data_IF_690499477057
#
_entry.id   IF_690499477057
#
_cell.length_a   1.000
_cell.length_b   1.000
_cell.length_c   1.000
_cell.angle_alpha   90.00
_cell.angle_beta   90.00
_cell.angle_gamma   90.00
#
_symmetry.space_group_name_H-M   'P 1'
#
loop_
_entity.id
_entity.type
_entity.pdbx_description
1 polymer ?
#
# COMPACT_ATOMS: atom_id res chain seq x y z
N UNK A 1 -36.02 -9.16 2.68
CA UNK A 1 -34.42 -9.69 1.85
C UNK A 1 -33.50 -8.68 2.89
N UNK A 2 -32.75 -9.54 3.70
CA UNK A 2 -32.00 -9.18 4.37
C UNK A 2 -30.89 -9.11 3.55
N UNK A 3 -30.35 -8.13 2.98
CA UNK A 3 -29.10 -7.82 2.45
C UNK A 3 -27.70 -7.80 3.81
N UNK A 4 -27.21 -8.91 3.36
CA UNK A 4 -26.39 -9.37 4.80
C UNK A 4 -25.14 -8.09 4.27
N UNK A 5 -24.92 -6.85 5.33
CA UNK A 5 -24.03 -6.38 5.01
C UNK A 5 -22.55 -7.43 5.76
N UNK A 6 -22.04 -7.90 4.33
CA UNK A 6 -20.92 -8.85 4.79
C UNK A 6 -20.11 -7.39 5.06
N UNK A 7 -19.89 -7.33 6.39
CA UNK A 7 -18.38 -7.00 7.08
C UNK A 7 -17.32 -6.98 6.61
N UNK A 8 -16.52 -5.84 5.18
CA UNK A 8 -15.79 -6.41 4.73
C UNK A 8 -14.45 -6.07 5.24
N UNK A 9 -13.62 -7.28 5.51
CA UNK A 9 -12.34 -7.46 6.01
C UNK A 9 -11.72 -6.35 5.78
N UNK A 10 -10.76 -4.92 6.28
CA UNK A 10 -10.66 -4.38 5.73
C UNK A 10 -9.07 -4.84 5.60
N UNK A 11 -8.09 -3.80 4.63
CA UNK A 11 -7.10 -4.78 3.95
C UNK A 11 -5.60 -3.67 4.94
N UNK A 12 -6.25 -2.87 5.74
CA UNK A 12 -5.07 -2.02 6.68
C UNK A 12 -5.99 -2.24 7.49
N UNK A 13 -5.09 -2.06 8.97
CA UNK A 13 -4.87 -2.38 10.28
C UNK A 13 -4.83 -1.48 11.02
N UNK A 14 -4.16 -0.21 10.56
CA UNK A 14 -4.19 1.43 11.52
C UNK A 14 -4.04 2.23 10.54
N UNK A 15 -5.05 3.40 10.74
CA UNK A 15 -4.83 4.76 9.67
C UNK A 15 -4.52 5.65 10.58
N UNK A 16 -3.62 6.51 10.30
CA UNK A 16 -3.54 7.55 10.69
C UNK A 16 -4.00 8.95 10.16
N UNK A 17 -4.45 9.28 11.15
CA UNK A 17 -5.54 10.59 11.01
C UNK A 17 -4.54 11.78 11.07
N UNK A 18 -4.58 12.92 10.06
CA UNK A 18 -4.34 14.16 10.40
C UNK A 18 -5.48 15.13 10.50
N UNK A 19 -5.55 15.83 11.56
CA UNK A 19 -6.72 16.34 11.21
C UNK A 19 -6.43 18.37 12.67
N UNK A 20 -7.73 19.05 12.19
CA UNK A 20 -7.16 20.20 13.07
C UNK A 20 -7.34 19.78 14.62
N UNK A 21 -6.34 20.65 15.42
CA UNK A 21 -6.48 20.48 17.11
C UNK A 21 -7.73 21.65 17.48
N UNK A 22 -8.27 22.13 16.85
CA UNK A 22 -9.09 23.22 16.77
C UNK A 22 -10.54 22.19 16.12
N UNK A 23 -11.58 22.57 16.60
CA UNK A 23 -13.55 22.11 15.90
C UNK A 23 -13.74 22.86 14.66
N UNK A 24 -13.39 23.78 14.27
CA UNK A 24 -13.30 24.36 13.25
C UNK A 24 -14.86 25.24 13.39
N UNK A 25 -15.48 26.01 12.69
CA UNK A 25 -16.72 26.68 12.65
C UNK A 25 -17.87 26.48 12.23
N UNK A 26 -17.68 25.15 11.50
CA UNK A 26 -18.95 24.35 11.13
C UNK A 26 -19.15 23.26 11.84
N UNK A 27 -19.95 22.86 11.98
CA UNK A 27 -20.76 21.33 12.95
C UNK A 27 -20.36 20.00 11.74
N UNK A 28 -20.49 20.28 10.56
CA UNK A 28 -19.98 19.41 9.57
C UNK A 28 -19.05 18.75 9.95
N UNK A 29 -17.80 19.69 10.22
CA UNK A 29 -16.85 18.97 10.25
C UNK A 29 -16.10 18.36 11.58
N UNK A 30 -17.05 18.25 12.94
CA UNK A 30 -16.77 17.59 14.41
C UNK A 30 -17.90 16.38 13.41
N UNK A 31 -19.07 16.38 13.23
CA UNK A 31 -19.66 14.93 13.08
C UNK A 31 -19.34 14.50 11.48
N UNK A 32 -18.51 14.77 10.96
CA UNK A 32 -17.67 13.92 9.66
C UNK A 32 -16.11 13.95 10.48
N UNK A 33 -15.25 13.95 11.57
CA UNK A 33 -14.34 13.32 12.76
C UNK A 33 -15.20 12.44 13.24
N UNK A 34 -16.46 12.43 14.15
CA UNK A 34 -17.18 11.58 14.82
C UNK A 34 -17.18 10.10 13.29
N UNK A 35 -18.29 10.63 12.50
CA UNK A 35 -18.03 9.27 11.40
C UNK A 35 -16.91 8.93 11.41
N UNK A 36 -16.14 9.28 10.78
CA UNK A 36 -14.62 8.51 10.65
C UNK A 36 -14.50 7.68 11.59
N UNK A 37 -14.31 7.94 12.89
CA UNK A 37 -14.04 7.06 13.82
C UNK A 37 -15.10 5.90 13.94
N UNK A 38 -16.53 6.22 13.52
CA UNK A 38 -17.38 5.13 13.92
C UNK A 38 -16.95 4.15 12.52
N UNK A 39 -16.63 4.53 10.90
CA UNK A 39 -15.97 4.08 9.85
C UNK A 39 -15.19 3.06 10.39
N UNK A 40 -13.80 4.17 10.66
CA UNK A 40 -13.04 2.69 10.82
C UNK A 40 -13.27 1.66 12.03
N UNK A 41 -13.90 2.05 13.50
CA UNK A 41 -14.28 0.86 14.27
C UNK A 41 -15.50 0.28 13.30
N UNK A 42 -16.12 0.46 12.61
CA UNK A 42 -17.15 -0.87 11.77
C UNK A 42 -16.12 -1.63 10.81
N UNK A 43 -15.06 -1.06 10.68
CA UNK A 43 -13.81 -1.72 9.84
C UNK A 43 -12.86 -2.40 10.50
N UNK A 44 -12.53 -2.61 12.26
CA UNK A 44 -12.11 -2.70 12.91
C UNK A 44 -10.69 -2.12 12.18
N UNK A 45 -10.53 -1.47 12.00
CA UNK A 45 -9.01 -0.90 11.95
C UNK A 45 -9.14 0.76 13.14
N UNK A 46 -7.84 0.38 13.25
CA UNK A 46 -7.22 1.20 14.62
C UNK A 46 -6.84 2.52 14.06
N UNK A 47 -6.83 3.32 15.33
CA UNK A 47 -6.33 4.63 15.09
C UNK A 47 -4.85 5.20 15.60
N UNK A 48 -4.10 5.83 14.35
CA UNK A 48 -2.99 6.35 14.68
C UNK A 48 -3.12 8.18 14.72
N UNK A 49 -2.83 8.96 15.87
CA UNK A 49 -3.13 10.36 15.34
C UNK A 49 -1.98 11.18 16.33
N UNK A 50 -2.13 13.02 16.58
CA UNK A 50 -1.27 13.57 17.10
C UNK A 50 -1.39 13.22 18.40
N UNK A 51 -2.33 12.95 19.09
CA UNK A 51 -2.07 12.71 20.41
C UNK A 51 -3.07 13.74 21.39
N UNK A 52 -3.70 14.91 20.58
CA UNK A 52 -4.24 16.20 21.04
C UNK A 52 -5.49 15.33 21.94
N UNK A 53 -6.44 16.38 22.75
CA UNK A 53 -7.50 15.74 23.56
C UNK A 53 -8.70 16.77 22.47
N UNK A 54 -8.03 17.68 21.91
CA UNK A 54 -9.05 19.15 21.82
C UNK A 54 -9.67 18.90 20.67
N UNK A 55 -10.50 19.82 19.94
CA UNK A 55 -10.78 19.86 18.20
C UNK A 55 -11.16 18.64 17.92
N UNK A 56 -10.81 18.64 16.23
CA UNK A 56 -11.09 17.52 15.71
C UNK A 56 -10.69 16.09 16.67
N UNK A 57 -9.00 16.13 17.04
CA UNK A 57 -8.35 15.23 17.15
C UNK A 57 -9.13 14.39 18.71
N UNK A 58 -9.60 15.48 19.43
CA UNK A 58 -10.14 14.77 20.88
C UNK A 58 -11.53 13.61 20.22
N UNK A 59 -12.48 14.65 19.13
CA UNK A 59 -13.38 13.81 18.55
C UNK A 59 -13.48 12.53 18.11
N UNK A 60 -12.32 12.63 16.74
CA UNK A 60 -12.12 11.27 16.46
C UNK A 60 -11.61 10.11 17.49
N UNK A 61 -10.45 10.71 18.69
CA UNK A 61 -9.65 9.55 19.22
C UNK A 61 -11.11 9.23 19.90
N UNK A 62 -11.68 9.83 20.90
CA UNK A 62 -13.22 9.40 21.66
C UNK A 62 -13.96 8.63 20.79
N UNK A 63 -14.25 8.89 19.42
CA UNK A 63 -15.38 7.91 18.48
C UNK A 63 -14.73 6.50 18.51
N UNK A 64 -13.46 6.69 18.05
CA UNK A 64 -12.69 5.25 17.95
C UNK A 64 -12.89 4.53 19.11
N UNK A 65 -12.56 5.06 20.49
CA UNK A 65 -11.91 4.54 21.86
C UNK A 65 -13.49 4.12 22.09
N UNK A 66 -14.76 5.15 21.86
CA UNK A 66 -15.89 4.69 22.56
C UNK A 66 -16.35 3.77 21.30
N UNK A 67 -15.85 3.20 20.26
CA UNK A 67 -16.50 2.08 19.78
C UNK A 67 -15.53 0.77 20.00
N UNK A 68 -14.80 0.98 20.73
CA UNK A 68 -13.71 -0.41 21.12
C UNK A 68 -12.96 -0.49 20.24
N UNK A 69 -12.28 0.29 19.26
CA UNK A 69 -11.15 0.69 18.42
C UNK A 69 -9.93 0.97 19.28
N UNK A 70 -8.37 0.66 18.63
CA UNK A 70 -7.31 1.16 19.67
C UNK A 70 -6.83 2.17 18.85
N UNK A 71 -6.63 2.98 19.95
CA UNK A 71 -6.36 4.26 19.87
C UNK A 71 -4.71 4.33 20.16
N UNK A 72 -3.83 5.12 19.18
CA UNK A 72 -2.53 5.46 19.22
C UNK A 72 -1.76 7.34 19.46
N UNK A 73 -2.10 7.82 20.03
CA UNK A 73 -1.28 9.09 20.46
C UNK A 73 -0.19 8.93 19.89
N UNK A 74 0.53 9.92 19.19
CA UNK A 74 2.00 10.42 19.56
C UNK A 74 2.08 11.98 19.78
N UNK A 75 2.53 11.75 20.70
CA UNK A 75 2.70 13.48 20.71
C UNK A 75 4.01 13.82 21.49
N UNK A 76 5.27 14.96 20.88
CA UNK A 76 6.07 15.70 21.36
C UNK A 76 6.15 15.92 23.08
N UNK A 77 7.25 15.10 23.90
CA UNK A 77 7.25 16.12 25.34
C UNK A 77 6.69 17.36 25.13
N UNK A 78 7.15 18.66 24.68
CA UNK A 78 7.01 19.88 24.45
C UNK A 78 5.67 20.19 24.31
N UNK A 79 4.95 19.34 23.76
CA UNK A 79 3.38 19.90 23.49
C UNK A 79 2.36 19.22 24.59
N UNK A 80 3.08 18.34 25.37
CA UNK A 80 2.06 17.58 26.00
C UNK A 80 1.04 18.55 26.27
N UNK A 81 1.62 19.68 27.46
CA UNK A 81 1.04 20.30 28.46
C UNK A 81 0.30 21.47 27.55
N UNK A 82 0.22 21.41 26.40
CA UNK A 82 -0.51 22.59 25.56
C UNK A 82 -1.44 21.62 24.36
N UNK A 83 -1.11 20.47 24.13
CA UNK A 83 -2.10 20.10 23.39
C UNK A 83 -3.48 18.92 23.94
N UNK A 84 -2.32 18.43 25.55
CA UNK A 84 -3.30 17.58 26.13
C UNK A 84 -4.24 18.92 27.54
N UNK A 85 -5.40 18.80 27.17
CA UNK A 85 -5.76 19.85 27.74
C UNK A 85 -6.94 18.97 29.26
N UNK A 86 -7.50 18.06 28.37
CA UNK A 86 -8.25 17.34 29.33
C UNK A 86 -7.25 15.49 29.49
N UNK A 87 -8.77 14.40 28.88
CA UNK A 87 -8.63 13.28 29.18
C UNK A 87 -8.20 12.91 27.68
N UNK A 88 -7.53 12.22 27.77
CA UNK A 88 -7.29 11.22 26.48
C UNK A 88 -7.27 10.13 26.24
N UNK A 89 -8.06 9.56 25.23
CA UNK A 89 -8.42 8.61 24.62
C UNK A 89 -7.37 7.66 24.15
N UNK A 90 -7.04 6.10 24.76
CA UNK A 90 -6.60 5.40 24.22
C UNK A 90 -4.85 5.44 25.09
N UNK A 91 -3.60 4.66 23.96
CA UNK A 91 -2.27 5.00 24.40
C UNK A 91 -1.93 6.20 23.65
N UNK A 92 -0.77 7.04 24.90
CA UNK A 92 -0.26 8.56 24.42
C UNK A 92 1.59 7.53 24.47
N UNK A 93 2.04 8.15 23.54
CA UNK A 93 3.83 7.78 23.01
C UNK A 93 3.87 9.54 23.10
N UNK A 94 5.07 9.63 24.06
CA UNK A 94 5.40 10.76 24.08
C UNK A 94 7.05 10.55 23.27
N UNK A 95 7.38 11.59 22.26
CA UNK A 95 8.74 11.56 21.76
C UNK A 95 9.28 12.88 21.86
N UNK A 96 10.54 13.31 21.71
CA UNK A 96 11.26 13.68 21.59
C UNK A 96 11.02 15.08 20.69
N UNK A 97 11.10 14.66 19.30
CA UNK A 97 10.99 15.63 18.61
C UNK A 97 9.37 15.50 17.54
N UNK A 98 9.54 16.67 16.73
CA UNK A 98 8.57 16.89 15.73
C UNK A 98 8.62 15.72 14.63
N UNK A 99 10.41 15.85 14.56
CA UNK A 99 10.51 14.94 13.53
C UNK A 99 9.90 13.50 13.66
N UNK A 100 10.36 12.84 15.14
CA UNK A 100 10.17 11.90 15.48
C UNK A 100 8.46 11.56 15.65
N UNK A 101 8.10 12.43 16.25
CA UNK A 101 6.20 12.51 15.59
C UNK A 101 5.98 12.04 14.54
N UNK A 102 6.44 12.61 13.93
CA UNK A 102 6.04 11.97 12.32
C UNK A 102 6.55 10.95 11.88
N UNK A 103 7.50 10.62 11.99
CA UNK A 103 8.08 9.09 11.56
C UNK A 103 7.52 8.34 12.05
N UNK A 104 7.36 8.38 13.73
CA UNK A 104 6.47 7.38 14.97
C UNK A 104 4.91 7.14 13.89
N UNK A 105 4.02 8.00 13.43
CA UNK A 105 3.06 8.31 12.97
C UNK A 105 3.06 7.29 11.61
N UNK A 106 3.58 7.60 10.86
CA UNK A 106 4.58 7.12 9.16
C UNK A 106 4.23 5.35 9.61
N UNK A 107 5.48 5.32 10.57
CA UNK A 107 5.38 3.83 10.99
C UNK A 107 4.94 3.08 11.45
N UNK A 108 3.76 3.16 12.32
CA UNK A 108 2.66 2.84 12.79
C UNK A 108 1.47 2.90 12.07
N UNK A 109 1.45 3.40 11.01
CA UNK A 109 0.27 3.37 9.93
C UNK A 109 0.61 2.48 9.04
N UNK A 110 -0.73 2.10 8.50
CA UNK A 110 -0.75 1.79 6.85
C UNK A 110 -1.29 2.09 5.66
N UNK A 111 -2.25 3.41 6.39
CA UNK A 111 -2.57 4.40 5.58
C UNK A 111 -3.02 6.09 6.22
N UNK A 112 -3.30 7.12 5.31
CA UNK A 112 -3.21 8.30 5.88
C UNK A 112 -4.57 8.98 5.37
N UNK A 113 -5.14 9.28 6.26
CA UNK A 113 -6.38 10.48 6.01
C UNK A 113 -6.08 12.12 6.67
N UNK A 114 -6.08 13.04 6.32
CA UNK A 114 -6.48 13.96 6.68
C UNK A 114 -7.94 14.50 6.52
N UNK A 115 -8.38 15.21 7.61
CA UNK A 115 -9.78 15.84 7.80
C UNK A 115 -9.17 17.44 7.77
N UNK A 116 -10.62 18.50 7.98
CA UNK A 116 -9.90 19.60 7.74
C UNK A 116 -9.39 20.07 8.93
N UNK A 117 -8.60 21.08 8.80
CA UNK A 117 -7.38 21.40 9.91
C UNK A 117 -6.31 22.77 9.34
N UNK A 118 -5.16 23.09 10.40
CA UNK A 118 -4.66 24.24 10.11
C UNK A 118 -3.64 23.76 9.23
N UNK A 119 -2.35 25.02 9.39
CA UNK A 119 -0.84 24.49 9.11
C UNK A 119 -0.49 23.06 9.76
N UNK A 120 -0.17 22.80 10.60
CA UNK A 120 -0.18 21.42 10.89
C UNK A 120 -0.87 20.25 10.01
N UNK A 121 -1.68 20.22 9.67
CA UNK A 121 -2.22 19.14 9.34
C UNK A 121 -2.07 19.39 7.50
N UNK A 122 -1.62 20.71 6.88
CA UNK A 122 -1.44 20.51 6.05
C UNK A 122 -0.12 20.15 5.49
N UNK A 123 1.02 20.67 6.59
CA UNK A 123 2.30 20.05 6.73
C UNK A 123 2.50 18.83 6.63
N UNK A 124 1.43 17.89 7.72
CA UNK A 124 1.77 16.27 7.92
C UNK A 124 1.52 15.67 6.44
N UNK A 125 0.12 16.36 6.02
CA UNK A 125 -0.21 16.17 4.61
C UNK A 125 0.61 15.92 3.47
N UNK A 126 1.23 17.19 3.24
CA UNK A 126 1.73 17.19 1.77
C UNK A 126 3.71 16.32 2.33
N UNK A 127 4.19 16.13 3.49
CA UNK A 127 4.95 15.71 3.65
C UNK A 127 4.39 13.78 3.26
N UNK A 128 3.97 13.22 3.70
CA UNK A 128 2.83 11.93 3.01
C UNK A 128 3.42 11.79 1.71
N UNK A 129 2.97 12.89 1.03
CA UNK A 129 2.67 12.92 -0.35
C UNK A 129 3.77 13.09 -0.81
N UNK A 130 4.55 14.10 -0.54
CA UNK A 130 6.25 13.98 -0.63
C UNK A 130 6.60 12.67 -0.80
N UNK A 131 6.92 11.86 0.17
CA UNK A 131 7.20 10.58 0.37
C UNK A 131 6.57 9.76 0.13
N UNK A 132 5.43 9.78 -0.41
CA UNK A 132 4.91 8.95 -1.90
C UNK A 132 5.99 9.06 -3.32
N UNK A 133 5.57 9.99 -3.36
CA UNK A 133 5.93 10.98 -4.72
C UNK A 133 7.41 10.30 -5.22
N UNK A 134 8.48 10.40 -4.03
CA UNK A 134 9.49 10.05 -3.68
C UNK A 134 9.97 8.16 -3.73
N UNK A 135 8.87 7.69 -3.59
CA UNK A 135 8.51 6.27 -3.26
C UNK A 135 9.20 5.69 -2.04
N UNK A 136 9.31 6.81 -0.94
CA UNK A 136 9.61 6.08 0.30
C UNK A 136 8.57 5.51 0.89
N UNK A 137 7.20 5.30 0.38
CA UNK A 137 6.22 4.53 0.49
C UNK A 137 5.01 4.55 -0.65
N UNK A 138 4.21 3.51 -0.13
CA UNK A 138 3.08 3.09 -0.77
C UNK A 138 1.75 3.02 -0.27
N UNK A 139 1.71 4.13 1.07
CA UNK A 139 0.72 3.68 1.62
C UNK A 139 -0.44 5.04 0.97
N UNK A 140 -1.27 4.41 1.19
CA UNK A 140 -2.68 5.32 0.43
C UNK A 140 -2.89 6.58 1.36
N UNK A 141 -3.08 7.68 0.68
CA UNK A 141 -3.73 8.55 1.08
C UNK A 141 -4.82 9.65 0.69
N UNK A 142 -5.44 9.65 1.89
CA UNK A 142 -7.12 10.30 1.21
C UNK A 142 -7.36 11.43 2.10
N UNK A 143 -8.01 12.68 1.63
CA UNK A 143 -8.38 13.78 1.85
C UNK A 143 -10.09 13.64 2.06
N UNK A 144 -10.52 13.72 3.76
CA UNK A 144 -11.66 13.89 3.77
C UNK A 144 -12.46 15.65 3.33
N UNK A 145 -13.11 15.63 2.51
CA UNK A 145 -13.24 17.04 2.01
C UNK A 145 -14.87 17.34 2.42
N UNK A 146 -14.79 17.40 3.71
CA UNK A 146 -15.92 17.84 4.09
C UNK A 146 -16.57 19.46 3.43
N UNK A 147 -17.52 19.66 3.35
CA UNK A 147 -17.94 20.93 2.54
C UNK A 147 -17.48 21.76 2.05
N UNK A 148 -16.00 21.02 1.15
CA UNK A 148 -15.83 21.62 -0.05
C UNK A 148 -14.10 22.54 0.69
N UNK A 149 -13.84 21.84 1.68
CA UNK A 149 -12.80 22.77 2.71
C UNK A 149 -11.74 22.66 1.86
N UNK A 150 -11.09 21.48 1.51
CA UNK A 150 -10.01 20.90 0.41
C UNK A 150 -10.19 21.36 -1.13
N UNK A 151 -11.22 22.30 -1.39
CA UNK A 151 -11.61 22.77 -3.02
C UNK A 151 -9.91 23.70 -3.73
N UNK A 152 -10.13 24.06 -2.83
CA UNK A 152 -9.01 25.03 -2.97
C UNK A 152 -7.14 24.57 -2.91
N UNK A 153 -7.13 23.44 -2.06
CA UNK A 153 -6.23 22.45 -2.15
C UNK A 153 -6.11 21.64 -3.82
N UNK A 154 -6.94 21.08 -3.94
CA UNK A 154 -7.24 20.28 -4.98
C UNK A 154 -6.94 21.17 -5.87
N UNK A 155 -7.43 22.49 -6.40
CA UNK A 155 -7.23 23.27 -7.25
C UNK A 155 -5.84 23.92 -7.57
N UNK A 156 -5.45 23.68 -6.25
CA UNK A 156 -3.81 24.22 -6.76
C UNK A 156 -3.11 23.18 -7.01
N UNK A 157 -3.65 21.85 -6.42
CA UNK A 157 -2.45 20.98 -7.12
C UNK A 157 -3.26 20.30 -8.57
N UNK A 158 -4.67 20.57 -8.87
CA UNK A 158 -4.71 20.22 -10.54
C UNK A 158 -3.60 21.50 -10.94
N UNK A 159 -3.72 23.08 -10.35
CA UNK A 159 -2.78 23.85 -11.47
C UNK A 159 -1.12 23.58 -11.73
N UNK A 160 -0.83 23.08 -10.28
CA UNK A 160 1.04 22.39 -10.46
C UNK A 160 0.78 21.09 -11.68
N UNK A 161 -0.06 20.40 -11.93
CA UNK A 161 0.20 19.16 -12.35
C UNK A 161 0.03 20.21 -14.24
N UNK A 162 -0.80 21.17 -14.38
CA UNK A 162 -1.12 21.92 -15.50
C UNK A 162 0.22 22.65 -15.78
N UNK A 163 1.07 23.15 -14.59
CA UNK A 163 2.43 23.95 -14.85
C UNK A 163 3.34 22.64 -15.31
N UNK A 164 3.30 21.74 -15.17
CA UNK A 164 4.24 20.69 -15.09
C UNK A 164 5.62 20.26 -13.37
N UNK A 165 5.13 21.23 -12.94
CA UNK A 165 5.36 20.61 -11.25
C UNK A 165 5.15 19.43 -10.77
N UNK A 166 4.15 19.46 -11.01
CA UNK A 166 3.72 17.84 -10.52
C UNK A 166 3.01 16.65 -11.91
N UNK A 167 3.83 15.70 -11.80
CA UNK A 167 3.41 14.33 -13.22
C UNK A 167 2.21 14.13 -13.29
N UNK A 168 1.43 13.93 -14.20
CA UNK A 168 -0.01 13.61 -14.32
C UNK A 168 -0.26 12.60 -13.43
N UNK A 169 0.60 11.76 -13.00
CA UNK A 169 0.14 10.09 -13.06
C UNK A 169 0.45 10.34 -11.54
N UNK A 170 1.17 11.46 -10.65
CA UNK A 170 1.63 12.05 -9.21
C UNK A 170 0.11 12.41 -8.54
N UNK A 171 -0.85 12.89 -9.84
CA UNK A 171 -1.83 13.94 -9.61
C UNK A 171 -2.53 12.34 -8.55
N UNK A 172 -2.03 10.95 -8.58
CA UNK A 172 -3.54 10.33 -8.19
C UNK A 172 -2.72 9.83 -6.79
N UNK A 173 -2.02 10.42 -5.98
CA UNK A 173 -0.88 9.76 -4.93
C UNK A 173 -1.84 9.64 -3.93
N UNK A 174 -2.78 10.55 -4.14
CA UNK A 174 -4.14 10.79 -3.36
C UNK A 174 -5.39 10.66 -3.84
N UNK A 175 -6.38 9.98 -2.72
CA UNK A 175 -8.04 10.45 -3.20
C UNK A 175 -9.12 11.14 -2.18
N UNK A 176 -9.15 11.81 -2.64
CA UNK A 176 -10.39 12.86 -2.18
C UNK A 176 -12.05 12.25 -2.26
N UNK A 177 -12.99 12.20 -1.19
CA UNK A 177 -13.87 11.83 -0.49
C UNK A 177 -14.89 12.84 0.15
N UNK A 178 -16.24 13.14 0.07
CA UNK A 178 -16.74 13.94 0.88
C UNK A 178 -17.68 13.01 2.24
N UNK A 179 -17.63 12.34 2.20
CA UNK A 179 -17.70 11.58 3.51
C UNK A 179 -17.08 9.89 4.03
N UNK A 180 -17.03 9.71 5.12
CA UNK A 180 -15.67 9.13 5.66
C UNK A 180 -16.11 7.33 5.18
N UNK A 181 -17.51 6.91 4.48
CA UNK A 181 -17.60 5.96 4.09
C UNK A 181 -16.87 5.55 2.49
N UNK A 182 -17.08 6.55 2.00
CA UNK A 182 -16.55 6.40 0.51
C UNK A 182 -15.04 6.78 0.79
N UNK A 183 -14.64 7.73 1.68
CA UNK A 183 -13.11 7.67 1.88
C UNK A 183 -12.38 6.76 1.96
N UNK A 184 -12.85 5.42 2.76
CA UNK A 184 -12.31 4.73 4.01
C UNK A 184 -12.25 3.42 2.46
N UNK A 185 -13.66 3.43 1.60
CA UNK A 185 -13.89 2.87 0.56
C UNK A 185 -12.80 2.61 -0.89
N UNK A 186 -12.56 4.17 -0.80
CA UNK A 186 -11.58 4.45 -2.11
C UNK A 186 -10.12 4.26 -1.73
N UNK A 187 -9.48 4.01 -0.17
CA UNK A 187 -8.42 3.87 0.05
C UNK A 187 -8.10 2.37 -0.06
N UNK A 188 -9.15 1.59 0.43
CA UNK A 188 -9.27 0.01 -0.19
C UNK A 188 -8.98 -0.19 -1.41
N UNK A 189 -9.84 0.67 -2.15
CA UNK A 189 -9.08 -0.09 -3.83
C UNK A 189 -7.60 0.84 -4.04
N UNK A 190 -7.63 1.55 -3.73
CA UNK A 190 -6.08 2.37 -3.95
C UNK A 190 -4.98 1.12 -3.73
N UNK A 191 -5.16 0.49 -2.28
CA UNK A 191 -3.86 -0.91 -1.93
C UNK A 191 -3.71 -1.81 -2.83
N UNK A 192 -4.96 -2.17 -4.22
CA UNK A 192 -5.36 -3.10 -4.76
C UNK A 192 -4.40 -2.42 -6.05
N UNK A 193 -4.39 -1.08 -6.44
CA UNK A 193 -4.41 -0.14 -7.47
C UNK A 193 -2.97 -0.58 -7.65
N UNK A 194 -2.07 0.18 -6.40
CA UNK A 194 -0.76 0.02 -6.30
C UNK A 194 -0.04 -1.11 -6.24
N UNK A 195 -0.60 -2.47 -5.74
CA UNK A 195 -0.26 -3.76 -5.81
C UNK A 195 0.04 -4.13 -7.46
N UNK A 196 -0.77 -4.15 -8.16
CA UNK A 196 -1.24 -3.83 -9.51
C UNK A 196 -0.57 -3.42 -10.24
N UNK A 197 -0.52 -1.79 -10.00
CA UNK A 197 1.06 -1.00 -10.63
C UNK A 197 2.42 -1.51 -10.54
N UNK A 198 2.42 -1.55 -9.17
CA UNK A 198 3.96 -2.90 -8.52
C UNK A 198 3.81 -3.88 -9.63
N UNK A 199 3.01 -5.33 -9.54
CA UNK A 199 3.31 -6.25 -10.19
C UNK A 199 3.50 -5.88 -12.16
N UNK A 200 3.16 -5.03 -12.50
CA UNK A 200 2.69 -4.52 -14.28
C UNK A 200 4.00 -4.33 -14.14
N UNK A 201 4.79 -2.88 -13.24
CA UNK A 201 6.13 -2.40 -13.31
C UNK A 201 7.00 -3.76 -13.30
N UNK A 202 7.18 -4.58 -12.33
CA UNK A 202 7.99 -5.73 -12.69
C UNK A 202 7.96 -6.32 -13.34
N UNK A 203 6.82 -6.61 -13.86
CA UNK A 203 6.59 -7.50 -15.41
C UNK A 203 6.86 -6.87 -16.03
N UNK A 204 7.02 -5.56 -16.35
CA UNK A 204 7.87 -4.46 -17.32
C UNK A 204 9.29 -4.19 -17.27
N UNK A 205 9.87 -4.64 -16.19
CA UNK A 205 11.18 -4.63 -15.43
C UNK A 205 11.70 -6.34 -15.86
N UNK A 206 11.22 -7.35 -15.71
CA UNK A 206 10.95 -8.61 -16.27
C UNK A 206 11.30 -8.92 -18.09
N UNK A 207 10.07 -8.05 -18.69
CA UNK A 207 10.13 -8.07 -19.81
C UNK A 207 10.82 -6.47 -20.57
N UNK A 208 12.02 -6.74 -20.37
CA UNK A 208 12.78 -5.99 -21.38
C UNK A 208 13.38 -7.04 -22.48
N UNK A 209 12.46 -7.36 -23.02
CA UNK A 209 12.92 -7.84 -24.20
C UNK A 209 11.48 -7.67 -25.39
N UNK A 210 11.37 -7.09 -26.12
CA UNK A 210 10.46 -6.40 -27.28
C UNK A 210 10.24 -7.71 -28.03
N UNK A 211 8.50 -8.00 -27.65
CA UNK A 211 7.98 -8.89 -28.22
C UNK A 211 6.84 -10.01 -27.38
N UNK A 212 5.69 -8.68 -27.00
CA UNK A 212 4.36 -9.23 -26.12
C UNK A 212 3.17 -8.57 -26.59
N UNK A 213 2.33 -8.84 -27.92
CA UNK A 213 1.42 -8.43 -28.02
C UNK A 213 -0.03 -8.58 -26.98
N UNK A 214 -0.72 -7.28 -27.23
CA UNK A 214 -1.92 -7.43 -25.79
C UNK A 214 -2.71 -8.35 -25.76
N UNK A 215 -3.02 -9.66 -26.91
CA UNK A 215 -3.65 -10.51 -27.07
C UNK A 215 -3.00 -11.65 -25.97
N UNK A 216 -1.95 -12.07 -25.51
CA UNK A 216 -1.49 -13.11 -24.41
C UNK A 216 -1.82 -12.86 -22.93
N UNK A 217 -2.28 -11.50 -23.01
CA UNK A 217 -2.87 -10.92 -21.16
C UNK A 217 -3.76 -11.59 -20.84
N UNK A 218 -4.93 -11.65 -22.09
CA UNK A 218 -6.23 -12.48 -21.19
C UNK A 218 -5.97 -13.55 -21.04
N UNK A 219 -5.49 -14.22 -21.72
CA UNK A 219 -5.81 -15.74 -21.91
C UNK A 219 -4.77 -15.88 -19.87
N UNK A 220 -4.18 -15.78 -19.29
CA UNK A 220 -3.27 -15.64 -18.44
C UNK A 220 -4.67 -15.33 -17.20
N UNK A 221 -5.30 -14.11 -17.38
CA UNK A 221 -6.47 -14.07 -16.61
C UNK A 221 -7.51 -15.13 -16.25
N UNK A 222 -7.51 -15.80 -17.51
CA UNK A 222 -8.65 -17.43 -17.59
C UNK A 222 -7.97 -18.50 -16.42
N UNK A 223 -7.00 -18.69 -16.68
CA UNK A 223 -6.70 -19.81 -16.16
C UNK A 223 -5.92 -19.85 -14.72
N UNK A 224 -6.06 -18.51 -13.82
CA UNK A 224 -6.33 -18.64 -12.84
C UNK A 224 -7.34 -18.41 -11.75
N UNK A 225 -8.55 -18.72 -12.46
CA UNK A 225 -10.07 -18.60 -11.76
C UNK A 225 -10.68 -20.32 -11.56
N UNK A 226 -9.78 -21.30 -12.29
CA UNK A 226 -10.02 -22.69 -11.96
C UNK A 226 -9.07 -23.52 -11.53
N UNK A 227 -8.24 -22.78 -10.21
CA UNK A 227 -7.36 -24.21 -9.68
C UNK A 227 -7.34 -23.99 -7.94
N UNK A 228 -7.71 -24.66 -7.61
CA UNK A 228 -7.59 -24.29 -5.84
C UNK A 228 -6.65 -24.57 -5.31
N UNK A 229 -6.18 -23.85 -3.96
CA UNK A 229 -4.79 -23.76 -3.51
C UNK A 229 -4.46 -24.87 -2.66
N UNK A 230 -3.51 -26.03 -3.09
CA UNK A 230 -2.34 -26.76 -2.15
C UNK A 230 -1.85 -26.28 -1.27
N UNK A 231 -1.74 -27.02 -0.32
CA UNK A 231 -1.17 -26.33 1.02
C UNK A 231 0.40 -26.97 1.48
N UNK A 232 0.81 -25.47 2.12
CA UNK A 232 2.26 -25.74 2.76
C UNK A 232 3.48 -27.48 2.81
N UNK A 233 4.91 -27.26 2.49
CA UNK A 233 5.55 -27.68 3.26
C UNK A 233 6.73 -27.55 3.18
N UNK A 234 7.22 -27.21 4.30
CA UNK A 234 8.95 -27.26 5.04
C UNK A 234 10.12 -27.22 4.14
N UNK A 235 10.68 -26.27 4.25
CA UNK A 235 12.32 -26.31 3.33
C UNK A 235 13.38 -27.07 4.18
N UNK A 236 14.13 -27.68 3.42
CA UNK A 236 15.38 -28.17 4.11
C UNK A 236 16.56 -27.71 3.18
N UNK A 237 17.83 -27.33 3.83
CA UNK A 237 18.62 -26.98 3.06
C UNK A 237 19.32 -28.24 2.55
N UNK A 238 20.09 -28.24 1.47
CA UNK A 238 21.04 -29.02 0.81
C UNK A 238 22.52 -28.00 0.80
N UNK A 239 23.43 -28.95 1.88
CA UNK A 239 24.53 -27.61 1.63
C UNK A 239 25.48 -28.14 0.12
N UNK A 240 26.36 -27.00 -0.02
CA UNK A 240 27.35 -26.92 -1.22
C UNK A 240 28.03 -25.58 -0.88
N UNK A 241 29.42 -25.79 -0.72
CA UNK A 241 30.41 -25.17 0.00
C UNK A 241 30.64 -23.93 -1.51
N UNK A 242 30.91 -22.58 -0.69
CA UNK A 242 30.92 -21.45 -1.47
C UNK A 242 32.47 -20.86 -1.55
N UNK A 243 33.42 -20.87 -3.38
CA UNK A 243 34.58 -20.40 -3.20
C UNK A 243 34.17 -18.80 -4.12
N UNK A 244 34.79 -17.56 -3.76
CA UNK A 244 34.75 -16.11 -4.44
C UNK A 244 36.04 -16.57 -5.18
N UNK A 245 35.90 -16.35 -7.03
CA UNK A 245 36.41 -15.66 -7.09
C UNK A 245 36.05 -14.88 -8.55
N UNK A 246 36.63 -13.41 -8.71
CA UNK A 246 35.43 -12.70 -10.08
C UNK A 246 36.25 -13.50 -11.10
N UNK A 247 35.21 -12.74 -12.19
CA UNK A 247 35.07 -12.78 -14.18
C UNK A 247 34.52 -14.06 -14.63
N UNK A 248 33.87 -13.69 -15.11
CA UNK A 248 32.82 -14.42 -16.23
C UNK A 248 32.98 -16.10 -16.31
N UNK A 249 31.80 -16.97 -15.74
CA UNK A 249 31.82 -17.75 -16.22
C UNK A 249 31.01 -18.23 -18.01
N UNK A 250 32.07 -18.74 -18.73
CA UNK A 250 32.08 -19.82 -19.27
C UNK A 250 31.88 -20.96 -19.25
N UNK A 251 30.33 -21.48 -19.76
CA UNK A 251 30.29 -22.92 -19.87
C UNK A 251 31.01 -23.83 -21.11
N UNK A 252 32.19 -24.62 -20.90
CA UNK A 252 32.45 -25.57 -21.94
C UNK A 252 31.46 -26.55 -22.25
N UNK A 253 31.32 -27.46 -23.48
CA UNK A 253 30.49 -28.59 -23.17
C UNK A 253 31.29 -29.77 -22.73
N UNK A 254 30.62 -30.84 -21.86
CA UNK A 254 30.92 -31.64 -21.84
C UNK A 254 29.89 -33.02 -22.15
N UNK A 255 30.33 -33.57 -23.53
CA UNK A 255 29.63 -34.95 -23.96
C UNK A 255 27.42 -34.82 -23.55
N UNK A 256 27.18 -35.48 -25.18
CA UNK A 256 25.96 -35.49 -25.56
C UNK A 256 25.03 -36.47 -24.51
N UNK A 257 24.22 -35.99 -24.28
CA UNK A 257 22.74 -36.78 -23.92
C UNK A 257 22.76 -37.03 -22.06
N UNK A 258 22.63 -36.13 -21.62
CA UNK A 258 22.42 -36.39 -19.94
C UNK A 258 20.78 -35.98 -20.11
N UNK A 259 20.01 -36.42 -19.36
CA UNK A 259 18.99 -35.96 -18.71
C UNK A 259 18.65 -36.08 -17.16
N UNK A 260 17.76 -34.77 -17.25
CA UNK A 260 18.48 -34.66 -15.31
C UNK A 260 16.79 -34.88 -14.99
N UNK A 261 16.95 -35.19 -13.85
CA UNK A 261 15.68 -35.86 -13.25
C UNK A 261 15.55 -34.87 -11.47
N UNK A 262 14.48 -33.47 -11.66
CA UNK A 262 14.37 -33.38 -10.21
C UNK A 262 13.38 -34.14 -9.90
N UNK A 263 13.11 -34.32 -8.24
CA UNK A 263 12.52 -35.06 -7.34
C UNK A 263 10.82 -34.36 -7.70
N UNK A 264 10.48 -33.84 -8.39
CA UNK A 264 9.03 -33.13 -8.49
C UNK A 264 8.66 -33.78 -9.90
N UNK A 265 9.19 -35.01 -10.81
CA UNK A 265 8.84 -35.52 -11.59
C UNK A 265 9.04 -34.88 -12.96
N UNK A 266 9.18 -33.76 -13.00
CA UNK A 266 10.12 -33.22 -14.30
C UNK A 266 10.89 -33.89 -15.07
N UNK A 267 10.88 -34.15 -16.45
CA UNK A 267 11.79 -34.49 -17.36
C UNK A 267 12.58 -33.48 -18.42
N UNK A 268 13.91 -33.25 -18.40
CA UNK A 268 14.10 -32.34 -19.47
C UNK A 268 14.68 -32.93 -20.51
N UNK A 269 14.97 -32.68 -21.88
CA UNK A 269 15.55 -33.27 -22.61
C UNK A 269 15.99 -32.05 -23.56
N UNK A 270 17.71 -31.83 -23.99
CA UNK A 270 18.33 -30.64 -24.45
C UNK A 270 18.30 -31.26 -26.00
N UNK A 271 17.94 -30.81 -27.05
CA UNK A 271 17.71 -30.91 -28.49
C UNK A 271 18.62 -29.46 -29.60
N UNK A 272 19.90 -30.02 -29.95
CA UNK A 272 20.35 -29.39 -30.96
C UNK A 272 20.02 -29.18 -32.45
N UNK A 273 19.79 -28.49 -33.00
CA UNK A 273 19.67 -27.87 -34.34
C UNK A 273 20.56 -26.74 -34.49
N UNK A 274 20.99 -26.92 -35.29
CA UNK A 274 21.94 -25.64 -36.39
C UNK A 274 22.51 -24.24 -35.73
N UNK A 275 23.93 -24.05 -35.70
CA UNK A 275 24.21 -23.17 -35.59
C UNK A 275 24.07 -22.07 -35.08
N UNK A 276 23.50 -22.30 -34.11
CA UNK A 276 23.08 -20.47 -32.53
C UNK A 276 23.08 -21.46 -31.30
N UNK A 277 23.46 -21.14 -30.33
CA UNK A 277 22.95 -21.86 -29.26
C UNK A 277 22.05 -21.22 -28.25
N UNK A 278 20.82 -21.31 -28.53
CA UNK A 278 19.91 -21.38 -28.00
C UNK A 278 18.94 -22.49 -27.33
N UNK A 279 19.55 -22.49 -25.95
CA UNK A 279 19.00 -23.84 -25.18
C UNK A 279 17.63 -23.79 -24.80
N UNK A 280 16.89 -24.81 -25.56
CA UNK A 280 15.36 -25.01 -25.69
C UNK A 280 15.26 -25.86 -24.43
N UNK A 281 14.09 -25.11 -23.16
CA UNK A 281 13.59 -26.17 -22.18
C UNK A 281 12.45 -26.86 -22.59
N UNK A 282 11.85 -27.44 -22.72
CA UNK A 282 10.94 -28.65 -23.14
C UNK A 282 9.93 -28.65 -21.75
N UNK A 283 9.34 -28.57 -21.24
CA UNK A 283 8.53 -28.59 -19.89
C UNK A 283 7.20 -29.32 -20.38
N UNK A 284 7.33 -30.43 -20.79
CA UNK A 284 5.80 -30.90 -20.47
C UNK A 284 4.61 -31.73 -19.42
N UNK A 285 4.08 -31.30 -19.36
CA UNK A 285 3.01 -31.07 -18.11
C UNK A 285 1.68 -31.42 -18.45
N UNK A 286 1.41 -32.83 -18.36
CA UNK A 286 0.18 -33.08 -19.45
C UNK A 286 0.23 -32.86 -20.97
N UNK A 287 -0.91 -33.20 -21.41
CA UNK A 287 -1.18 -32.86 -23.30
C UNK A 287 -0.81 -31.98 -23.61
N UNK A 288 0.09 -30.34 -23.25
CA UNK A 288 -0.14 -29.40 -22.96
C UNK A 288 1.73 -29.49 -23.63
N UNK A 289 1.77 -28.73 -24.96
CA UNK A 289 3.45 -28.17 -25.12
C UNK A 289 3.37 -26.70 -25.20
N UNK A 290 4.03 -26.28 -24.06
CA UNK A 290 4.36 -24.87 -24.37
C UNK A 290 5.95 -24.56 -24.88
N UNK A 291 5.80 -23.93 -26.22
CA UNK A 291 7.46 -23.38 -26.99
C UNK A 291 7.33 -21.63 -25.45
N UNK A 292 8.58 -21.56 -25.36
CA UNK A 292 9.06 -20.65 -25.26
C UNK A 292 10.43 -19.97 -25.94
N UNK A 293 10.22 -18.92 -26.85
CA UNK A 293 11.32 -18.41 -27.57
C UNK A 293 12.35 -17.79 -26.84
#
# INVERSE_FOLDING_TARGET
MEEGNKVMKSRFRRVCVFCGSSSGKRNSYQTAAVELGEELVARKVNLVYGGGSVGLMGLVSEAVHKGGGHVLGIIPTTLMGKEITGETFGEVRAVASMHQRKAEMARHSDAFIALPGGYGTLEELLEVIAWAQLGIHSKPVGLLNVDGYYNFLLAFIDKAVDDGFIQPLQRHLFVAATNAKDLVQKLEVAVVADVLAYLKLSFRATTDSSKCSFDQLLLLLMCWTTCPPLRTRRWRSCGGRWSRSNTTLRCMPRSRGSVCRSSSGMRYTCGEKGKNIFGWILASYGDIIMFCP
#
